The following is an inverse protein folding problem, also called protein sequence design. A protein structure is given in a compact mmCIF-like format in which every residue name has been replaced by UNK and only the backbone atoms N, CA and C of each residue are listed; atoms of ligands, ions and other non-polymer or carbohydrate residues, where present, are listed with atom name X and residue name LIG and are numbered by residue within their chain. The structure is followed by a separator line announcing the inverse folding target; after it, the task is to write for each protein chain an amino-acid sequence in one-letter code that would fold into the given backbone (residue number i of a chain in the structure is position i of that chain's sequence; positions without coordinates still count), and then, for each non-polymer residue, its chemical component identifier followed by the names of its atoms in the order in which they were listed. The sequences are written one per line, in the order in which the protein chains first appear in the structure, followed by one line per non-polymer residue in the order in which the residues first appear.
data_IF_204908023125
#
_entry.id   IF_204908023125
#
_cell.length_a   1.000
_cell.length_b   1.000
_cell.length_c   1.000
_cell.angle_alpha   90.00
_cell.angle_beta   90.00
_cell.angle_gamma   90.00
#
_symmetry.space_group_name_H-M   'P 1'
#
loop_
_entity.id
_entity.type
_entity.pdbx_description
1 polymer ?
#
# COMPACT_ATOMS: atom_id res chain seq x y z
N UNK A 1 65.46 9.45 -21.66
CA UNK A 1 63.92 10.20 -22.07
C UNK A 1 64.23 11.18 -22.79
N UNK A 2 63.19 11.26 -24.00
CA UNK A 2 63.10 12.86 -24.35
C UNK A 2 61.72 13.14 -24.05
N UNK A 3 61.68 14.82 -23.90
CA UNK A 3 60.38 15.82 -22.70
C UNK A 3 59.51 15.30 -23.53
N UNK A 4 59.31 15.13 -24.92
CA UNK A 4 58.84 14.97 -25.57
C UNK A 4 57.46 13.76 -25.27
N UNK A 5 58.71 12.27 -25.07
CA UNK A 5 57.95 11.35 -24.60
C UNK A 5 57.27 11.16 -23.17
N UNK A 6 58.06 11.84 -21.88
CA UNK A 6 57.75 12.24 -20.77
C UNK A 6 56.30 12.52 -20.98
N UNK A 7 56.12 13.87 -21.79
CA UNK A 7 54.71 14.31 -21.41
C UNK A 7 53.53 13.49 -22.21
N UNK A 8 53.75 12.83 -23.52
CA UNK A 8 52.99 11.87 -23.93
C UNK A 8 52.61 10.50 -22.62
N UNK A 9 53.54 10.08 -22.12
CA UNK A 9 53.21 9.05 -20.77
C UNK A 9 52.34 9.78 -20.13
N UNK A 10 52.86 11.02 -19.50
CA UNK A 10 51.74 11.43 -18.51
C UNK A 10 50.56 11.92 -19.00
N UNK A 11 50.41 11.86 -20.02
CA UNK A 11 49.03 12.21 -20.51
C UNK A 11 48.28 10.94 -21.30
N UNK A 12 48.57 9.79 -20.86
CA UNK A 12 48.01 8.94 -21.11
C UNK A 12 46.96 8.18 -20.14
N UNK A 13 48.04 8.35 -18.67
CA UNK A 13 47.15 8.16 -17.66
C UNK A 13 45.73 8.75 -17.53
N UNK A 14 45.37 9.75 -17.66
CA UNK A 14 44.09 10.64 -17.45
C UNK A 14 43.46 10.67 -18.86
N UNK A 15 43.97 10.01 -19.99
CA UNK A 15 43.09 9.55 -21.12
C UNK A 15 42.19 8.04 -20.89
N UNK A 16 43.59 7.06 -20.66
CA UNK A 16 42.82 5.75 -19.88
C UNK A 16 41.84 6.14 -19.35
N UNK A 17 42.03 6.39 -18.08
CA UNK A 17 41.38 6.53 -16.54
C UNK A 17 39.94 7.15 -17.27
N UNK A 18 39.79 8.36 -18.08
CA UNK A 18 38.32 8.73 -18.45
C UNK A 18 37.77 7.75 -19.31
N UNK A 19 38.48 7.04 -20.34
CA UNK A 19 37.81 6.38 -21.32
C UNK A 19 36.99 4.71 -20.18
N UNK A 20 38.03 4.25 -19.17
CA UNK A 20 37.60 3.08 -19.09
C UNK A 20 36.46 3.29 -18.15
N UNK A 21 36.69 4.85 -17.20
CA UNK A 21 35.34 5.19 -16.20
C UNK A 21 34.43 5.60 -17.08
N UNK A 22 34.32 6.38 -17.98
CA UNK A 22 32.89 5.84 -19.19
C UNK A 22 32.65 4.76 -19.74
N UNK A 23 33.21 3.61 -19.99
CA UNK A 23 32.94 2.38 -20.39
C UNK A 23 32.45 1.62 -18.63
N UNK A 24 32.74 1.89 -17.83
CA UNK A 24 32.06 0.77 -16.51
C UNK A 24 30.83 1.88 -16.09
N UNK A 25 30.84 2.88 -15.99
CA UNK A 25 29.29 4.12 -15.93
C UNK A 25 28.30 3.80 -17.34
N UNK A 26 28.87 3.94 -18.42
CA UNK A 26 27.85 3.45 -19.19
C UNK A 26 27.23 2.10 -19.80
N UNK A 27 27.66 0.99 -18.68
CA UNK A 27 27.17 -0.07 -19.11
C UNK A 27 25.93 -0.17 -18.56
N UNK A 28 25.05 -0.42 -19.46
CA UNK A 28 23.54 -0.42 -18.99
C UNK A 28 22.91 -2.02 -19.64
N UNK A 29 22.47 -2.77 -18.73
CA UNK A 29 21.48 -3.70 -19.45
C UNK A 29 22.37 -5.24 -18.51
N UNK A 30 22.16 -6.39 -19.41
CA UNK A 30 22.95 -7.94 -19.54
C UNK A 30 24.66 -7.37 -19.71
N UNK A 31 25.56 -7.38 -19.80
CA UNK A 31 26.86 -7.15 -19.44
C UNK A 31 27.22 -8.30 -20.80
N UNK A 32 27.30 -8.03 -21.96
CA UNK A 32 27.79 -9.31 -22.86
C UNK A 32 29.49 -9.65 -22.44
N UNK A 33 29.54 -10.78 -22.54
CA UNK A 33 31.07 -11.02 -22.15
C UNK A 33 32.57 -10.15 -22.70
N UNK A 34 32.38 -9.44 -23.95
CA UNK A 34 33.08 -8.20 -24.37
C UNK A 34 33.12 -7.10 -23.56
N UNK A 35 31.73 -6.79 -23.39
CA UNK A 35 32.00 -5.32 -22.49
C UNK A 35 32.53 -5.57 -21.14
N UNK A 36 31.93 -6.80 -20.51
CA UNK A 36 32.93 -6.83 -19.16
C UNK A 36 34.70 -6.74 -19.39
N UNK A 37 34.74 -7.52 -20.23
CA UNK A 37 36.49 -7.59 -20.60
C UNK A 37 36.77 -6.22 -21.44
N UNK A 38 36.12 -5.39 -21.42
CA UNK A 38 36.92 -4.13 -22.24
C UNK A 38 37.69 -3.42 -22.04
N UNK A 39 37.63 -2.88 -20.14
CA UNK A 39 38.32 -2.19 -19.05
C UNK A 39 39.54 -2.61 -18.86
N UNK A 40 39.28 -4.10 -18.82
CA UNK A 40 40.81 -4.71 -19.03
C UNK A 40 41.74 -4.95 -20.18
N UNK A 41 41.08 -4.32 -21.04
CA UNK A 41 41.82 -4.55 -22.63
C UNK A 41 42.45 -3.42 -22.05
N UNK A 42 41.60 -2.49 -22.05
CA UNK A 42 42.17 -0.79 -21.98
C UNK A 42 43.89 -0.89 -20.80
N UNK A 43 43.54 -1.60 -19.79
CA UNK A 43 44.74 -1.67 -19.10
C UNK A 43 45.80 -2.49 -19.90
N UNK A 44 45.24 -3.31 -19.94
CA UNK A 44 46.54 -4.07 -21.26
C UNK A 44 47.23 -3.01 -22.15
N UNK A 45 46.41 -2.20 -23.13
CA UNK A 45 46.75 -1.52 -23.90
C UNK A 45 47.61 -0.02 -23.33
N UNK A 46 47.49 0.37 -22.29
CA UNK A 46 47.93 1.17 -21.41
C UNK A 46 49.62 0.67 -21.25
N UNK A 47 49.36 -0.30 -20.70
CA UNK A 47 50.59 -1.35 -19.89
C UNK A 47 51.59 -1.54 -21.19
N UNK A 48 51.13 -1.80 -22.28
CA UNK A 48 51.82 -1.91 -23.81
C UNK A 48 52.78 -0.71 -23.86
N UNK A 49 51.79 0.54 -24.36
CA UNK A 49 52.20 1.73 -24.59
C UNK A 49 53.60 2.25 -23.87
N UNK A 50 53.37 2.10 -22.17
CA UNK A 50 54.08 2.29 -21.29
C UNK A 50 55.29 1.68 -21.64
N UNK A 51 55.06 0.45 -21.61
CA UNK A 51 56.88 -0.79 -21.90
C UNK A 51 57.01 -0.25 -23.33
N UNK A 52 56.54 0.42 -24.09
CA UNK A 52 57.54 0.93 -25.25
C UNK A 52 58.02 1.68 -24.83
N UNK A 53 57.82 3.36 -24.36
CA UNK A 53 58.38 3.98 -23.37
C UNK A 53 59.49 3.70 -22.39
N UNK A 54 59.22 2.56 -21.69
CA UNK A 54 60.39 1.92 -20.57
C UNK A 54 61.65 1.96 -20.84
N UNK A 55 61.92 1.48 -21.96
CA UNK A 55 63.09 0.70 -22.45
C UNK A 55 63.92 2.13 -22.85
N UNK A 56 63.64 3.18 -22.64
CA UNK A 56 64.68 4.83 -22.70
C UNK A 56 64.61 5.70 -21.44
N UNK A 57 63.96 4.93 -20.13
CA UNK A 57 63.65 5.79 -18.88
C UNK A 57 64.61 4.94 -17.83
N UNK A 58 65.46 6.05 -17.21
CA UNK A 58 66.20 6.02 -16.24
C UNK A 58 65.43 4.97 -14.51
N UNK A 59 66.32 4.22 -13.90
CA UNK A 59 65.51 3.15 -13.04
C UNK A 59 64.14 4.05 -12.10
N UNK A 60 64.22 4.84 -11.41
CA UNK A 60 63.93 6.02 -11.02
C UNK A 60 61.80 6.41 -11.75
N UNK A 61 62.09 6.83 -12.86
CA UNK A 61 60.73 7.08 -13.74
C UNK A 61 60.39 5.46 -13.89
N UNK A 62 61.08 4.76 -14.31
CA UNK A 62 60.40 3.21 -14.72
C UNK A 62 59.89 2.43 -13.78
N UNK A 63 60.19 2.67 -12.04
CA UNK A 63 59.26 2.04 -11.28
C UNK A 63 57.54 2.91 -11.28
N UNK A 64 57.52 4.44 -10.99
CA UNK A 64 56.95 5.27 -11.15
C UNK A 64 55.84 5.34 -12.64
N UNK A 65 56.27 4.84 -13.72
CA UNK A 65 55.45 4.55 -14.85
C UNK A 65 54.56 2.67 -14.67
N UNK A 66 55.40 1.96 -13.79
CA UNK A 66 55.04 0.50 -14.03
C UNK A 66 54.28 0.48 -12.59
N UNK A 67 54.09 1.37 -11.49
CA UNK A 67 52.86 1.84 -10.46
C UNK A 67 51.68 2.10 -10.93
N UNK A 68 51.92 3.19 -12.54
CA UNK A 68 50.82 3.60 -12.53
C UNK A 68 49.72 2.74 -13.74
N UNK A 69 50.52 1.69 -14.20
CA UNK A 69 49.80 0.55 -14.44
C UNK A 69 48.84 -0.15 -13.47
N UNK A 70 49.21 -0.36 -12.19
CA UNK A 70 48.59 -0.62 -11.53
C UNK A 70 47.66 -0.37 -10.59
N UNK A 71 47.80 1.62 -10.33
CA UNK A 71 47.11 2.60 -10.13
C UNK A 71 45.75 2.69 -11.26
N UNK A 72 46.01 2.35 -12.50
CA UNK A 72 45.36 2.55 -13.57
C UNK A 72 44.22 0.92 -12.82
N UNK A 73 44.42 0.27 -12.78
CA UNK A 73 43.86 -1.42 -12.67
C UNK A 73 42.95 -1.19 -11.35
N UNK A 74 43.50 -0.90 -10.52
CA UNK A 74 43.03 -0.69 -9.28
C UNK A 74 41.82 1.04 -9.22
N UNK A 75 42.15 1.65 -9.52
CA UNK A 75 40.84 2.68 -9.80
C UNK A 75 39.42 2.16 -11.34
N UNK A 76 40.33 1.21 -11.87
CA UNK A 76 38.73 0.64 -12.72
C UNK A 76 38.16 -0.63 -12.19
N UNK A 77 39.00 -0.92 -10.69
CA UNK A 77 38.21 -2.10 -9.65
C UNK A 77 37.26 -1.19 -8.55
N UNK A 78 37.91 0.12 -8.20
CA UNK A 78 36.79 0.96 -7.67
C UNK A 78 35.96 1.63 -8.24
N UNK A 79 36.44 1.99 -9.42
CA UNK A 79 34.79 2.60 -9.93
C UNK A 79 33.67 1.76 -10.85
N UNK A 80 34.33 -0.19 -10.99
CA UNK A 80 33.09 -1.20 -10.92
C UNK A 80 32.45 -1.44 -9.93
N UNK A 81 33.31 -1.24 -8.22
CA UNK A 81 32.68 -1.62 -7.25
C UNK A 81 31.86 -0.51 -6.92
N UNK A 82 32.37 0.92 -7.03
CA UNK A 82 30.93 2.05 -6.96
C UNK A 82 29.87 2.01 -7.91
N UNK A 83 30.28 1.62 -8.94
CA UNK A 83 28.90 1.58 -9.90
C UNK A 83 28.18 0.61 -9.18
N UNK A 84 28.34 -0.24 -8.88
CA UNK A 84 27.86 -1.34 -8.55
C UNK A 84 27.05 -1.67 -7.11
N UNK A 85 27.54 -1.01 -6.34
CA UNK A 85 26.86 -0.13 -5.41
C UNK A 85 25.53 1.02 -5.71
N UNK A 86 26.08 1.89 -6.13
CA UNK A 86 25.19 2.67 -7.12
C UNK A 86 23.77 2.11 -7.71
N UNK A 87 23.93 0.79 -8.59
CA UNK A 87 22.99 0.53 -9.44
C UNK A 87 22.24 -0.57 -8.58
N UNK A 88 23.01 -1.30 -7.34
CA UNK A 88 22.03 -2.45 -6.51
C UNK A 88 21.03 -1.37 -5.88
N UNK A 89 21.17 -0.17 -5.40
CA UNK A 89 20.04 1.14 -4.63
C UNK A 89 19.41 1.22 -5.38
N UNK A 90 19.55 1.54 -7.06
CA UNK A 90 18.41 1.73 -7.93
C UNK A 90 17.18 0.80 -9.05
N UNK A 91 18.01 -0.54 -8.53
CA UNK A 91 17.04 -1.50 -9.22
C UNK A 91 16.72 -2.98 -8.71
N UNK A 92 15.78 -3.28 -8.31
CA UNK A 92 15.39 -4.31 -7.78
C UNK A 92 14.74 -5.33 -8.99
N UNK A 93 14.94 -5.53 -10.15
CA UNK A 93 14.50 -6.46 -11.05
C UNK A 93 15.32 -8.03 -11.01
N UNK A 94 14.77 -8.50 -11.82
CA UNK A 94 15.03 -10.02 -12.20
C UNK A 94 16.37 -9.76 -12.85
N UNK A 95 17.46 -8.78 -13.64
CA UNK A 95 18.68 -9.19 -14.01
C UNK A 95 20.16 -8.70 -12.81
N UNK A 96 19.82 -8.59 -11.77
CA UNK A 96 20.41 -8.06 -10.78
C UNK A 96 21.91 -9.24 -10.87
N UNK A 97 21.55 -10.10 -10.55
CA UNK A 97 22.67 -11.37 -10.68
C UNK A 97 23.51 -11.20 -11.86
N UNK A 98 23.14 -11.14 -13.21
CA UNK A 98 23.74 -10.80 -14.46
C UNK A 98 24.88 -9.62 -14.18
N UNK A 99 24.09 -8.62 -13.82
CA UNK A 99 24.50 -7.42 -13.76
C UNK A 99 26.08 -7.11 -12.63
N UNK A 100 25.81 -7.60 -11.06
CA UNK A 100 26.77 -8.32 -10.42
C UNK A 100 27.97 -8.83 -10.78
N UNK A 101 27.56 -9.86 -11.56
CA UNK A 101 28.70 -10.68 -11.89
C UNK A 101 29.48 -10.27 -13.24
N UNK A 102 29.12 -9.55 -13.80
CA UNK A 102 29.32 -8.21 -15.19
C UNK A 102 30.62 -7.61 -14.43
N UNK A 103 30.19 -6.62 -13.33
CA UNK A 103 30.73 -5.69 -12.76
C UNK A 103 31.94 -6.06 -11.30
N UNK A 104 31.49 -6.76 -11.18
CA UNK A 104 32.36 -8.38 -10.12
C UNK A 104 33.81 -8.75 -10.84
N UNK A 105 33.59 -9.18 -12.13
CA UNK A 105 33.77 -9.40 -12.94
C UNK A 105 34.55 -8.22 -13.86
N UNK A 106 34.67 -7.71 -14.36
CA UNK A 106 35.25 -6.26 -14.19
C UNK A 106 36.35 -6.27 -13.42
N UNK A 107 35.82 -5.72 -12.17
CA UNK A 107 36.41 -5.10 -10.89
C UNK A 107 37.76 -6.28 -10.79
N UNK A 108 37.77 -7.82 -10.70
CA UNK A 108 38.78 -8.46 -10.66
C UNK A 108 39.79 -8.53 -11.52
N UNK A 109 39.12 -8.57 -13.08
CA UNK A 109 40.02 -8.96 -13.79
C UNK A 109 40.81 -7.57 -14.41
N UNK A 110 40.77 -6.15 -13.54
CA UNK A 110 41.07 -5.21 -14.18
C UNK A 110 42.41 -5.47 -12.71
N UNK A 111 41.96 -5.29 -11.97
CA UNK A 111 42.89 -5.92 -10.58
C UNK A 111 43.87 -6.81 -10.79
N UNK A 112 43.73 -7.67 -11.14
CA UNK A 112 44.58 -8.93 -11.86
C UNK A 112 45.28 -8.43 -13.03
N UNK A 113 44.67 -7.94 -13.67
CA UNK A 113 45.23 -7.14 -15.19
C UNK A 113 46.57 -6.21 -14.70
N UNK A 114 46.03 -4.85 -13.62
CA UNK A 114 47.14 -4.18 -13.62
C UNK A 114 48.49 -4.21 -12.36
N UNK A 115 48.01 -5.25 -11.88
CA UNK A 115 49.27 -6.44 -10.83
C UNK A 115 50.18 -7.12 -11.73
N UNK A 116 49.19 -7.70 -12.47
CA UNK A 116 50.36 -8.42 -13.08
C UNK A 116 51.29 -8.06 -14.53
N UNK A 117 50.51 -6.73 -15.14
CA UNK A 117 51.52 -5.95 -16.23
C UNK A 117 52.28 -5.17 -15.44
N UNK A 118 52.46 -4.55 -14.09
CA UNK A 118 52.95 -3.76 -13.63
C UNK A 118 54.52 -4.23 -12.82
N UNK A 119 54.03 -6.00 -12.66
CA UNK A 119 54.95 -6.84 -12.73
C UNK A 119 55.77 -7.06 -13.56
N UNK A 120 55.26 -7.36 -14.85
CA UNK A 120 55.41 -7.64 -16.05
C UNK A 120 56.36 -6.63 -16.28
N UNK A 121 56.00 -5.56 -16.41
CA UNK A 121 56.87 -4.51 -17.32
C UNK A 121 57.92 -3.67 -16.17
N UNK A 122 58.20 -4.13 -14.66
CA UNK A 122 59.29 -4.13 -13.53
C UNK A 122 60.08 -5.67 -14.29
N UNK A 123 59.80 -6.42 -14.55
CA UNK A 123 60.34 -7.65 -14.87
C UNK A 123 61.43 -7.30 -16.24
N UNK A 124 60.59 -7.20 -16.90
CA UNK A 124 60.77 -6.75 -18.36
C UNK A 124 62.32 -5.60 -18.57
N UNK A 125 61.70 -4.26 -17.73
CA UNK A 125 62.82 -3.19 -17.51
C UNK A 125 63.90 -3.80 -16.56
N UNK A 126 63.85 -4.67 -15.63
CA UNK A 126 64.80 -5.56 -15.19
C UNK A 126 66.05 -6.31 -15.67
N UNK A 127 65.39 -7.41 -16.56
CA UNK A 127 66.18 -7.75 -17.49
C UNK A 127 66.80 -6.71 -18.66
N UNK A 128 66.60 -5.80 -18.95
CA UNK A 128 67.22 -4.79 -19.68
C UNK A 128 68.36 -3.75 -19.06
N UNK A 129 68.32 -4.45 -17.70
CA UNK A 129 68.90 -3.23 -16.62
C UNK A 129 69.59 -4.22 -15.35
N UNK A 130 71.52 -5.35 -16.01
CA UNK A 130 71.44 -6.09 -15.30
C UNK A 130 71.99 -6.16 -14.04
N UNK A 131 72.55 -4.99 -13.71
CA UNK A 131 73.01 -4.25 -11.96
C UNK A 131 71.65 -4.43 -11.21
N UNK A 132 70.25 -4.93 -11.19
CA UNK A 132 69.94 -5.17 -10.07
C UNK A 132 69.40 -6.42 -10.20
N UNK A 133 70.47 -7.60 -10.54
CA UNK A 133 69.74 -9.59 -10.51
C UNK A 133 69.08 -9.78 -9.43
N UNK A 134 69.63 -9.34 -8.37
CA UNK A 134 68.90 -9.93 -6.92
C UNK A 134 67.43 -9.34 -6.51
N UNK A 135 67.24 -8.33 -7.16
CA UNK A 135 65.55 -7.81 -7.65
C UNK A 135 64.81 -8.56 -8.33
N UNK A 136 65.39 -9.25 -9.27
CA UNK A 136 64.78 -10.07 -10.36
C UNK A 136 64.34 -11.55 -9.53
N UNK A 137 64.81 -12.12 -8.88
CA UNK A 137 64.09 -12.77 -7.90
C UNK A 137 63.11 -12.80 -6.65
N UNK A 138 63.12 -11.30 -6.43
CA UNK A 138 62.59 -10.71 -5.34
C UNK A 138 60.67 -10.58 -6.14
N UNK A 139 60.97 -10.32 -7.28
CA UNK A 139 59.97 -9.36 -8.25
C UNK A 139 58.91 -10.67 -8.43
N UNK A 140 60.20 -11.90 -8.73
CA UNK A 140 59.46 -13.40 -8.81
C UNK A 140 58.52 -14.16 -8.31
N UNK A 141 59.52 -13.99 -6.70
CA UNK A 141 58.34 -14.53 -5.73
C UNK A 141 57.41 -13.36 -5.45
N UNK A 142 57.31 -12.47 -5.35
CA UNK A 142 56.02 -11.56 -4.92
C UNK A 142 55.58 -11.60 -5.87
N UNK A 143 55.76 -11.92 -7.15
CA UNK A 143 54.09 -11.82 -8.31
C UNK A 143 53.73 -13.66 -7.45
N UNK A 144 54.27 -14.46 -7.13
CA UNK A 144 53.84 -15.77 -7.00
C UNK A 144 53.16 -15.81 -5.33
N UNK A 145 53.66 -15.07 -4.72
CA UNK A 145 52.68 -14.17 -3.42
C UNK A 145 51.53 -13.78 -3.16
N UNK A 146 51.64 -12.85 -4.41
CA UNK A 146 50.56 -11.92 -5.02
C UNK A 146 49.37 -12.84 -5.47
N UNK A 147 50.11 -13.91 -6.61
CA UNK A 147 48.79 -14.67 -7.12
C UNK A 147 48.11 -15.46 -6.10
N UNK A 148 48.68 -15.94 -5.51
CA UNK A 148 48.29 -16.69 -3.76
C UNK A 148 47.51 -15.98 -3.08
N UNK A 149 47.69 -14.89 -2.70
CA UNK A 149 47.01 -14.06 -1.97
C UNK A 149 45.90 -13.62 -2.71
N UNK A 150 46.02 -13.45 -4.08
CA UNK A 150 44.47 -12.85 -4.89
C UNK A 150 43.90 -14.07 -5.07
N UNK A 151 43.95 -15.42 -5.48
CA UNK A 151 43.84 -16.61 -5.75
C UNK A 151 42.63 -17.29 -4.64
N UNK A 152 43.28 -16.41 -3.07
CA UNK A 152 42.53 -17.00 -1.75
C UNK A 152 41.75 -16.17 -1.46
N UNK A 153 41.64 -14.39 -1.73
CA UNK A 153 41.19 -13.56 -1.18
C UNK A 153 39.66 -13.20 -2.13
N UNK A 154 40.54 -13.63 -3.54
CA UNK A 154 39.35 -13.55 -4.60
C UNK A 154 38.03 -14.93 -4.17
N UNK A 155 38.45 -16.10 -3.78
CA UNK A 155 37.46 -17.66 -3.72
C UNK A 155 36.74 -16.77 -2.04
N UNK A 156 37.49 -16.26 -1.17
CA UNK A 156 36.41 -15.63 0.08
C UNK A 156 35.63 -14.43 -0.47
N UNK A 157 36.38 -13.37 -1.16
CA UNK A 157 34.85 -12.37 -1.44
C UNK A 157 34.07 -13.01 -2.73
N UNK A 158 34.25 -13.95 -3.70
CA UNK A 158 33.07 -14.47 -4.55
C UNK A 158 31.94 -15.40 -3.45
N UNK A 159 33.00 -16.28 -2.03
CA UNK A 159 31.91 -16.75 -1.34
C UNK A 159 31.13 -15.72 -0.86
N UNK A 160 31.53 -14.82 -0.18
CA UNK A 160 30.64 -13.55 0.39
C UNK A 160 29.73 -13.10 -0.35
N UNK A 161 30.18 -12.90 -1.54
CA UNK A 161 29.09 -12.69 -2.70
C UNK A 161 28.08 -13.69 -2.79
N UNK A 162 28.40 -14.77 -2.72
CA UNK A 162 27.61 -15.42 -2.84
C UNK A 162 26.33 -15.45 -1.97
N UNK A 163 27.04 -15.64 -0.86
CA UNK A 163 26.14 -15.64 0.75
C UNK A 163 25.33 -14.25 0.76
N UNK A 164 25.79 -13.28 0.09
CA UNK A 164 25.27 -12.12 0.53
C UNK A 164 23.77 -12.56 -0.98
N UNK A 165 24.28 -12.46 -1.58
CA UNK A 165 23.24 -13.06 -2.91
C UNK A 165 22.09 -14.03 -2.91
N UNK A 166 22.79 -15.27 -1.83
CA UNK A 166 21.66 -16.07 -1.40
C UNK A 166 20.86 -15.32 -0.55
N UNK A 167 21.51 -15.07 0.65
CA UNK A 167 20.49 -14.40 1.22
C UNK A 167 19.80 -13.45 0.83
N UNK A 168 20.02 -12.59 0.18
CA UNK A 168 19.15 -11.74 -0.49
C UNK A 168 18.23 -12.04 -1.31
N UNK A 169 18.56 -13.41 -2.27
CA UNK A 169 17.33 -14.15 -2.81
C UNK A 169 16.30 -14.70 -2.06
N UNK A 170 16.85 -15.74 -1.00
CA UNK A 170 16.03 -15.73 0.14
C UNK A 170 14.91 -14.56 0.86
N UNK A 171 15.64 -13.70 1.12
CA UNK A 171 15.13 -12.39 0.91
C UNK A 171 13.96 -12.08 0.40
N UNK A 172 14.18 -11.61 -1.01
CA UNK A 172 13.45 -11.66 -2.31
C UNK A 172 12.26 -12.51 -2.08
N UNK A 173 12.90 -13.37 -2.16
CA UNK A 173 11.50 -15.01 -2.42
C UNK A 173 10.53 -14.46 -1.11
N UNK A 174 11.09 -14.16 0.60
CA UNK A 174 10.03 -13.89 1.29
C UNK A 174 9.72 -13.21 1.11
N UNK A 175 10.02 -11.67 0.26
CA UNK A 175 9.19 -10.64 -0.04
C UNK A 175 8.58 -11.19 -0.91
N UNK A 176 8.99 -11.91 -1.98
CA UNK A 176 7.42 -11.70 -3.22
C UNK A 176 6.56 -12.84 -2.65
N UNK A 177 7.01 -13.64 -1.42
CA UNK A 177 5.94 -14.92 -0.59
C UNK A 177 4.81 -13.88 0.32
N UNK A 178 5.63 -12.45 0.61
CA UNK A 178 4.85 -11.55 1.42
C UNK A 178 4.15 -10.65 0.69
N UNK A 179 4.07 -10.34 -0.88
CA UNK A 179 3.23 -9.75 -1.24
C UNK A 179 2.54 -10.73 -2.02
N UNK A 180 2.74 -11.73 -2.63
CA UNK A 180 1.71 -12.55 -2.70
C UNK A 180 0.57 -12.60 -1.63
N UNK A 181 0.96 -13.05 -0.83
CA UNK A 181 0.07 -13.23 0.48
C UNK A 181 -0.65 -11.30 0.89
N UNK A 182 0.01 -10.42 0.64
CA UNK A 182 -0.46 -8.86 0.38
C UNK A 182 -1.19 -8.87 -0.40
N UNK A 183 -0.94 -9.53 -1.40
CA UNK A 183 -2.06 -8.93 -2.52
C UNK A 183 -3.14 -9.57 -2.80
N UNK A 184 -2.95 -11.37 -1.84
CA UNK A 184 -4.42 -11.92 -1.68
C UNK A 184 -5.00 -11.38 -0.18
N UNK A 185 -4.86 -10.85 0.87
CA UNK A 185 -5.13 -10.32 1.49
C UNK A 185 -5.71 -8.85 0.99
N UNK A 186 -5.23 -8.19 0.17
CA UNK A 186 -5.51 -6.88 -0.10
C UNK A 186 -7.04 -7.52 -1.50
N UNK A 187 -6.76 -8.15 -2.02
CA UNK A 187 -8.04 -8.91 -2.98
C UNK A 187 -8.84 -9.64 -1.97
N UNK A 188 -8.52 -9.92 -0.43
CA UNK A 188 -9.80 -10.49 -0.01
C UNK A 188 -10.23 -9.47 0.97
N UNK A 189 -9.84 -8.06 1.25
CA UNK A 189 -9.78 -7.26 1.86
C UNK A 189 -10.71 -6.18 0.95
N UNK A 190 -10.71 -6.45 -0.67
CA UNK A 190 -11.49 -5.46 -1.22
C UNK A 190 -12.70 -6.69 -1.55
N UNK A 191 -12.94 -7.97 -1.60
CA UNK A 191 -14.14 -8.35 -1.72
C UNK A 191 -14.85 -8.38 -0.38
N UNK A 192 -14.56 -7.96 0.66
CA UNK A 192 -15.15 -7.98 1.93
C UNK A 192 -15.65 -6.67 2.03
N UNK A 193 -14.80 -5.91 1.46
CA UNK A 193 -15.31 -4.20 1.29
C UNK A 193 -16.58 -4.02 0.33
N UNK A 194 -16.42 -4.90 -0.64
CA UNK A 194 -17.57 -4.80 -1.54
C UNK A 194 -18.61 -5.42 -1.54
N UNK A 195 -18.67 -6.58 -0.57
CA UNK A 195 -19.58 -7.29 0.07
C UNK A 195 -20.19 -6.36 1.00
N UNK A 196 -19.33 -5.70 1.98
CA UNK A 196 -20.27 -4.81 2.53
C UNK A 196 -20.65 -3.51 2.02
N UNK A 197 -20.13 -3.11 1.44
CA UNK A 197 -21.06 -2.02 0.60
C UNK A 197 -22.37 -2.58 -0.02
N UNK A 198 -22.35 -3.29 -0.58
CA UNK A 198 -23.37 -4.01 -1.10
C UNK A 198 -24.25 -4.32 -0.20
N UNK A 199 -24.06 -5.23 1.22
CA UNK A 199 -25.30 -5.08 2.20
C UNK A 199 -25.52 -3.48 2.36
N UNK A 200 -24.96 -2.82 2.79
CA UNK A 200 -25.12 -1.03 3.40
C UNK A 200 -26.35 -1.21 1.89
N UNK A 201 -25.94 -0.84 0.73
CA UNK A 201 -26.73 -0.50 -0.16
C UNK A 201 -28.20 -1.29 -0.17
N UNK A 202 -28.32 -2.70 0.06
CA UNK A 202 -29.37 -3.27 0.83
C UNK A 202 -29.80 -3.07 1.65
N UNK A 203 -29.89 -2.27 2.75
CA UNK A 203 -29.89 -2.27 3.59
C UNK A 203 -30.52 -0.76 3.55
N UNK A 204 -30.45 0.26 2.79
CA UNK A 204 -30.03 1.12 2.79
C UNK A 204 -31.65 1.06 1.94
N UNK A 205 -31.54 0.80 0.68
CA UNK A 205 -32.60 0.53 0.05
C UNK A 205 -33.90 -0.50 0.95
N UNK A 206 -33.77 -1.67 1.52
CA UNK A 206 -34.83 -1.68 2.45
C UNK A 206 -34.86 -1.10 3.67
N UNK A 207 -34.24 0.34 4.22
CA UNK A 207 -34.63 1.41 5.14
C UNK A 207 -35.26 2.41 4.15
N UNK A 208 -35.04 2.34 3.48
CA UNK A 208 -36.32 3.53 2.78
C UNK A 208 -37.40 3.11 2.15
N UNK A 209 -37.49 1.70 1.74
CA UNK A 209 -38.84 1.01 1.46
C UNK A 209 -39.13 0.73 3.16
N UNK A 210 -38.81 0.74 4.19
CA UNK A 210 -39.52 0.27 5.82
C UNK A 210 -39.88 1.98 6.20
N UNK A 211 -39.29 2.92 6.08
CA UNK A 211 -39.70 4.59 6.03
C UNK A 211 -41.09 4.98 5.07
N UNK A 212 -40.26 4.13 3.42
CA UNK A 212 -41.38 4.80 2.64
C UNK A 212 -43.07 4.33 3.14
N UNK A 213 -42.97 3.15 3.60
CA UNK A 213 -44.03 2.11 4.50
C UNK A 213 -44.67 2.61 5.72
N UNK A 214 -43.67 3.11 6.36
CA UNK A 214 -43.77 4.35 7.94
C UNK A 214 -44.54 5.47 7.80
N UNK A 215 -44.12 6.24 6.48
CA UNK A 215 -44.79 7.36 6.27
C UNK A 215 -46.37 7.45 5.62
N UNK A 216 -46.56 6.53 4.48
CA UNK A 216 -47.74 5.66 4.30
C UNK A 216 -48.66 5.69 5.09
N UNK A 217 -48.11 4.81 6.52
CA UNK A 217 -48.93 4.46 7.20
C UNK A 217 -49.21 5.58 8.41
N UNK A 218 -48.23 6.23 8.55
CA UNK A 218 -48.45 7.20 9.27
C UNK A 218 -49.51 8.52 8.85
N UNK A 219 -49.22 8.83 7.26
CA UNK A 219 -50.17 9.56 6.82
C UNK A 219 -51.49 8.94 6.69
N UNK A 220 -52.17 7.20 6.63
CA UNK A 220 -53.24 6.89 7.13
C UNK A 220 -53.92 6.90 8.60
N UNK A 221 -52.75 6.64 9.35
CA UNK A 221 -53.12 7.22 10.73
C UNK A 221 -53.64 8.47 10.84
N UNK A 222 -52.76 9.26 10.25
CA UNK A 222 -53.05 10.72 10.62
C UNK A 222 -54.60 11.31 10.04
N UNK A 223 -54.72 10.48 8.77
CA UNK A 223 -55.96 10.50 8.33
C UNK A 223 -57.13 10.32 8.94
N UNK A 224 -57.05 9.05 9.28
CA UNK A 224 -57.82 8.14 10.55
C UNK A 224 -58.52 8.93 11.82
N UNK A 225 -57.23 9.91 12.08
CA UNK A 225 -57.31 10.76 13.53
C UNK A 225 -58.37 12.50 13.49
N UNK A 226 -57.56 13.10 12.11
CA UNK A 226 -58.57 13.45 10.76
C UNK A 226 -60.50 13.18 10.99
N UNK A 227 -60.65 12.08 10.55
CA UNK A 227 -61.81 11.62 10.58
C UNK A 227 -62.59 11.55 12.13
N UNK A 228 -61.57 11.17 12.64
CA UNK A 228 -62.26 10.66 14.26
C UNK A 228 -62.44 12.26 14.94
N UNK A 229 -61.77 13.11 14.29
CA UNK A 229 -61.93 14.68 15.28
C UNK A 229 -62.85 15.36 14.54
N UNK A 230 -63.06 15.26 13.21
CA UNK A 230 -64.39 15.68 12.72
C UNK A 230 -65.56 14.90 13.35
N UNK A 231 -65.69 13.48 13.40
CA UNK A 231 -66.42 12.75 14.19
C UNK A 231 -66.80 13.38 15.52
N UNK A 232 -65.89 13.39 15.97
CA UNK A 232 -65.94 13.93 17.61
C UNK A 232 -66.66 15.56 17.80
N UNK A 233 -66.03 16.17 16.51
CA UNK A 233 -66.67 17.12 16.65
C UNK A 233 -68.11 17.49 15.99
N UNK A 234 -68.96 16.64 15.29
CA UNK A 234 -69.95 16.30 14.72
C UNK A 234 -71.02 16.12 15.96
N UNK A 235 -70.55 14.60 16.88
CA UNK A 235 -71.02 14.50 18.42
C UNK A 235 -70.85 15.41 19.17
N UNK A 236 -69.69 16.65 19.32
CA UNK A 236 -70.14 17.59 20.17
C UNK A 236 -71.03 18.58 19.91
N UNK A 237 -71.29 18.74 18.70
CA UNK A 237 -72.10 19.54 17.63
C UNK A 237 -73.96 19.16 18.23
N UNK A 238 -73.78 17.85 17.63
CA UNK A 238 -75.32 17.07 18.28
C UNK A 238 -75.34 16.93 19.69
N UNK A 239 -74.39 16.54 20.62
CA UNK A 239 -74.74 16.35 21.90
C UNK A 239 -74.72 17.87 22.44
N UNK A 240 -74.25 19.04 22.32
CA UNK A 240 -74.75 20.58 22.23
C UNK A 240 -76.09 21.01 21.29
N UNK A 241 -76.52 20.59 20.67
CA UNK A 241 -78.23 20.28 19.90
C UNK A 241 -79.11 19.79 20.86
N UNK A 242 -78.45 18.64 21.32
CA UNK A 242 -79.44 17.79 22.08
C UNK A 242 -79.74 18.33 23.70
N UNK A 243 -78.67 18.55 23.98
CA UNK A 243 -78.37 20.00 25.61
C UNK A 243 -79.15 20.76 25.40
N UNK A 244 -79.15 21.71 23.87
CA UNK A 244 -80.39 22.58 23.85
C UNK A 244 -81.58 22.35 23.87
N UNK A 245 -81.78 20.95 22.80
CA UNK A 245 -83.11 20.34 22.56
C UNK A 245 -84.15 20.10 24.29
N UNK A 246 -83.29 19.57 25.08
CA UNK A 246 -83.20 19.07 26.54
C UNK A 246 -83.78 19.85 27.56
N UNK A 247 -82.79 20.91 27.38
CA UNK A 247 -82.68 22.21 28.13
C UNK A 247 -83.96 23.39 27.69
N UNK A 248 -84.39 22.94 26.49
CA UNK A 248 -85.98 23.92 26.03
C UNK A 248 -87.11 22.86 25.53
N UNK A 249 -86.61 21.92 26.10
CA UNK A 249 -87.88 20.58 26.80
C UNK A 249 -88.43 21.77 28.11
N UNK A 250 -89.65 22.26 27.62
CA UNK A 250 -90.25 22.68 28.70
C UNK A 250 -90.85 21.89 29.10
N UNK A 251 -90.54 21.34 30.60
CA UNK A 251 -91.13 20.14 31.26
C UNK A 251 -92.44 20.56 32.42
N UNK A 252 -92.23 22.28 32.43
CA UNK A 252 -93.53 22.58 32.95
C UNK A 252 -95.12 21.96 32.45
N UNK A 253 -95.06 21.80 31.57
CA UNK A 253 -96.05 21.47 30.54
C UNK A 253 -96.28 19.59 31.26
N UNK A 254 -95.58 19.14 31.01
CA UNK A 254 -95.20 17.58 31.36
C UNK A 254 -95.67 17.44 32.81
N UNK A 255 -95.29 18.52 33.38
CA UNK A 255 -95.27 18.61 35.35
C UNK A 255 -96.53 18.48 35.46
N UNK A 256 -97.34 19.90 34.56
CA UNK A 256 -98.57 20.17 35.10
C UNK A 256 -99.61 18.79 34.14
N UNK A 257 -99.45 18.21 33.84
CA UNK A 257 -99.72 17.28 32.54
C UNK A 257 -100.28 15.99 34.00
N UNK A 258 -99.22 16.23 34.53
CA UNK A 258 -98.81 15.13 35.96
C UNK A 258 -99.87 15.25 37.09
N UNK A 259 -99.42 16.72 37.49
CA UNK A 259 -100.72 17.41 38.42
C UNK A 259 -101.66 17.13 37.97
N UNK A 260 -102.28 16.99 36.58
CA UNK A 260 -103.97 16.79 36.40
C UNK A 260 -104.20 15.78 36.49
N UNK A 261 -103.34 14.63 36.28
CA UNK A 261 -103.44 13.32 36.53
C UNK A 261 -103.47 12.71 37.56
N UNK A 262 -102.74 12.98 38.71
CA UNK A 262 -102.65 12.96 40.01
C UNK A 262 -104.22 13.52 40.52
N UNK A 263 -104.69 14.58 39.77
CA UNK A 263 -106.16 15.23 40.40
C UNK A 263 -107.17 14.29 40.22
N UNK A 264 -107.21 13.91 39.16
CA UNK A 264 -108.13 13.19 38.38
C UNK A 264 -108.20 11.41 39.05
N UNK A 265 -106.89 11.03 38.71
CA UNK A 265 -107.29 9.97 39.76
C UNK A 265 -107.65 10.13 41.44
N UNK A 266 -107.47 11.19 41.96
CA UNK A 266 -107.59 11.58 42.81
C UNK A 266 -110.01 11.55 42.84
N UNK A 267 -110.12 12.65 41.94
CA UNK A 267 -111.20 12.81 41.47
C UNK A 267 -111.87 11.03 41.51
N UNK A 268 -110.92 10.17 40.35
CA UNK A 268 -111.56 8.70 40.22
C UNK A 268 -111.55 8.41 41.81
N UNK A 269 -111.16 8.16 42.46
CA UNK A 269 -110.45 7.70 44.36
C UNK A 269 -112.10 7.99 44.66
N UNK A 270 -112.39 9.81 44.56
CA UNK A 270 -113.77 9.96 45.20
C UNK A 270 -114.99 9.02 44.31
N UNK A 271 -115.01 9.46 43.32
CA UNK A 271 -115.86 8.59 42.29
C UNK A 271 -116.61 7.04 42.79
N UNK A 272 -115.04 6.45 42.97
CA UNK A 272 -115.73 4.77 43.55
C UNK A 272 -115.58 4.78 44.86
N UNK A 273 -115.36 5.81 45.90
CA UNK A 273 -116.17 5.96 47.53
C UNK A 273 -117.22 6.28 47.52
N UNK A 274 -117.75 6.82 46.47
CA UNK A 274 -119.23 7.24 45.96
C UNK A 274 -120.19 6.38 45.68
N UNK A 275 -119.29 5.40 44.75
CA UNK A 275 -119.71 4.20 44.19
C UNK A 275 -120.14 3.18 45.26
N UNK A 276 -118.86 3.07 46.30
CA UNK A 276 -119.23 2.23 47.38
C UNK A 276 -119.97 2.48 48.12
N UNK A 277 -120.37 3.38 48.53
CA UNK A 277 -121.79 4.54 49.18
C UNK A 277 -123.01 3.89 48.91
N UNK A 278 -123.01 4.04 47.55
CA UNK A 278 -124.15 3.40 46.73
C UNK A 278 -124.41 2.48 47.05
N UNK A 279 -123.64 1.22 46.42
CA UNK A 279 -123.71 0.22 46.77
C UNK A 279 -123.71 -0.41 48.37
N UNK A 280 -123.41 -0.06 49.25
CA UNK A 280 -123.79 0.10 50.62
C UNK A 280 -124.85 0.57 51.22
N UNK A 281 -125.32 1.84 50.03
CA UNK A 281 -126.96 1.88 50.86
C UNK A 281 -128.07 0.89 49.92
N UNK A 282 -127.46 0.45 48.65
CA UNK A 282 -128.39 -0.49 47.85
C UNK A 282 -128.16 -1.80 49.04
N UNK A 283 -127.16 -2.61 49.45
CA UNK A 283 -127.03 -3.67 50.35
C UNK A 283 -128.19 -3.85 51.38
N UNK A 284 -128.18 -2.53 52.01
CA UNK A 284 -128.62 -2.97 53.36
C UNK A 284 -130.16 -1.92 53.13
N UNK A 285 -131.08 -2.52 51.76
CA UNK A 285 -132.45 -2.58 51.59
C UNK A 285 -132.49 -3.63 51.08
N UNK A 286 -131.82 -4.89 50.87
CA UNK A 286 -131.63 -6.16 50.67
C UNK A 286 -132.27 -6.80 51.77
N UNK A 287 -133.74 -7.19 52.11
CA UNK A 287 -134.22 -7.74 53.71
C UNK A 287 -133.96 -9.60 52.72
N UNK A 288 -132.79 -9.97 53.93
CA UNK A 288 -133.09 -11.82 54.55
C UNK A 288 -134.20 -11.52 55.48
#
# INVERSE_FOLDING_TARGET
MNKNTQGLMNFLLPLFAAAGGYLIFTQEGSMSTQQMLMPTVLVVLYAFFLQLGLTKCPTGQAEYYSDSIYFLGFLYTLMALVTLFIKLNDSLGEDISTRIFGLVGVSVSTSIAGVLLRNMSRAAYMKNHPENEDDMADATARLAEIAASLSRDSAQTLTSIQDFLTERQNNLQIFGDKEERYLQALDRFSSVTDSFCTHLTRQGEALDESISHFTRGSGESLKTIEDMSSTVSTLSREMSRLNKEASSLDLEPLSDSMQILSRDTRELDGVIDSMIGILDQKMEKVPV
#
